data_IF_264935255710
#
_entry.id   IF_264935255710
#
_cell.length_a   1.000
_cell.length_b   1.000
_cell.length_c   1.000
_cell.angle_alpha   90.00
_cell.angle_beta   90.00
_cell.angle_gamma   90.00
#
_symmetry.space_group_name_H-M   'P 1'
#
loop_
_entity.id
_entity.type
_entity.pdbx_description
1 polymer ?
#
# COMPACT_ATOMS: atom_id res chain seq x y z
N UNK A 1 32.55 8.64 -21.21
CA UNK A 1 32.56 8.86 -19.63
C UNK A 1 31.45 9.38 -19.20
N UNK A 2 30.44 8.42 -18.92
CA UNK A 2 29.19 8.51 -18.56
C UNK A 2 28.54 7.72 -17.25
N UNK A 3 29.12 7.02 -16.95
CA UNK A 3 28.64 6.18 -15.47
C UNK A 3 30.01 6.23 -14.55
N UNK A 4 30.38 7.16 -14.34
CA UNK A 4 31.55 6.45 -13.24
C UNK A 4 31.40 8.09 -12.19
N UNK A 5 31.00 7.08 -10.54
CA UNK A 5 30.49 7.30 -9.33
C UNK A 5 31.64 7.21 -9.10
N UNK A 6 32.60 8.14 -8.14
CA UNK A 6 34.10 8.32 -7.42
C UNK A 6 33.48 7.23 -6.45
N UNK A 7 33.79 5.84 -6.25
CA UNK A 7 33.03 5.36 -4.30
C UNK A 7 35.05 5.08 -4.11
N UNK A 8 35.08 5.84 -2.75
CA UNK A 8 35.94 5.60 -2.31
C UNK A 8 36.68 3.96 -2.28
N UNK A 9 37.89 4.01 -2.00
CA UNK A 9 38.47 2.43 -2.19
C UNK A 9 37.70 1.97 -0.49
N UNK A 10 37.83 0.74 -0.87
CA UNK A 10 37.27 -0.21 0.77
C UNK A 10 36.10 0.28 1.27
N UNK A 11 35.25 1.11 0.70
CA UNK A 11 34.19 1.74 0.98
C UNK A 11 33.24 0.19 1.30
N UNK A 12 32.71 -0.48 0.19
CA UNK A 12 31.98 -1.76 0.76
C UNK A 12 32.45 -2.74 1.79
N UNK A 13 33.49 -3.01 1.74
CA UNK A 13 33.84 -3.70 3.40
C UNK A 13 33.70 -3.05 4.02
N UNK A 14 34.00 -1.84 4.56
CA UNK A 14 34.08 -0.93 6.40
C UNK A 14 32.67 -0.38 6.67
N UNK A 15 31.64 -0.36 5.17
CA UNK A 15 30.45 0.01 5.55
C UNK A 15 29.20 -0.92 5.69
N UNK A 16 29.61 -2.11 5.35
CA UNK A 16 29.09 -3.43 5.52
C UNK A 16 27.75 -2.98 4.79
N UNK A 17 27.75 -2.98 4.28
CA UNK A 17 26.29 -2.24 2.75
C UNK A 17 25.32 -2.70 2.30
N UNK A 18 25.92 -3.96 1.78
CA UNK A 18 25.27 -4.96 1.58
C UNK A 18 25.33 -6.78 2.30
N UNK A 19 25.60 -6.50 3.81
CA UNK A 19 25.77 -7.34 4.99
C UNK A 19 24.34 -7.42 5.36
N UNK A 20 24.06 -9.23 5.74
CA UNK A 20 22.50 -9.24 5.80
C UNK A 20 22.43 -9.58 7.43
N UNK A 21 22.01 -8.29 7.34
CA UNK A 21 21.57 -8.13 9.35
C UNK A 21 20.70 -8.52 9.52
N UNK A 22 20.20 -8.72 11.45
CA UNK A 22 18.56 -8.89 11.57
C UNK A 22 17.86 -7.90 11.31
N UNK A 23 18.21 -6.59 11.63
CA UNK A 23 17.52 -5.54 10.87
C UNK A 23 16.68 -5.13 9.75
N UNK A 24 17.85 -5.78 8.68
CA UNK A 24 17.33 -5.85 7.39
C UNK A 24 16.47 -7.29 7.33
N UNK A 25 16.47 -8.37 7.97
CA UNK A 25 15.94 -9.22 8.00
C UNK A 25 14.03 -8.44 8.29
N UNK A 26 14.38 -8.20 9.18
CA UNK A 26 12.75 -7.51 10.27
C UNK A 26 12.14 -6.63 9.04
N UNK A 27 13.29 -5.85 8.36
CA UNK A 27 12.72 -4.91 7.77
C UNK A 27 12.16 -5.30 6.28
N UNK A 28 12.54 -6.64 5.57
CA UNK A 28 12.60 -7.39 4.78
C UNK A 28 11.09 -7.88 4.73
N UNK A 29 10.34 -8.55 6.03
CA UNK A 29 9.71 -9.09 6.30
C UNK A 29 8.73 -8.13 6.44
N UNK A 30 8.79 -6.85 7.16
CA UNK A 30 7.61 -6.08 7.34
C UNK A 30 7.13 -5.33 5.94
N UNK A 31 8.64 -4.76 5.25
CA UNK A 31 8.31 -4.39 3.92
C UNK A 31 7.38 -5.42 2.27
N UNK A 32 7.73 -7.06 2.61
CA UNK A 32 6.76 -7.80 2.09
C UNK A 32 5.44 -8.03 2.36
N UNK A 33 5.07 -7.62 4.03
CA UNK A 33 3.86 -7.95 3.98
C UNK A 33 3.03 -6.55 4.10
N UNK A 34 3.63 -4.94 4.39
CA UNK A 34 2.76 -4.10 4.40
C UNK A 34 2.88 -3.78 2.54
N UNK A 35 3.51 -3.61 1.65
CA UNK A 35 3.48 -3.84 0.54
C UNK A 35 2.78 -4.45 -0.01
N UNK A 36 2.88 -6.04 0.45
CA UNK A 36 1.19 -7.11 0.00
C UNK A 36 -0.02 -6.40 -0.24
N UNK A 37 0.13 -5.80 1.27
CA UNK A 37 -1.29 -5.93 1.78
C UNK A 37 -2.05 -4.57 1.13
N UNK A 38 -1.29 -3.37 1.30
CA UNK A 38 -1.14 -1.98 0.46
C UNK A 38 -1.87 -2.45 -0.79
N UNK A 39 -1.05 -3.13 -2.01
CA UNK A 39 -1.36 -3.77 -3.49
C UNK A 39 -2.42 -4.40 -3.13
N UNK A 40 -3.13 -5.22 -2.57
CA UNK A 40 -4.45 -5.69 -2.42
C UNK A 40 -4.85 -4.62 -2.24
N UNK A 41 -5.63 -3.78 -1.23
CA UNK A 41 -6.38 -3.07 -0.40
C UNK A 41 -6.30 -1.69 -1.63
N UNK A 42 -5.46 -1.52 -2.44
CA UNK A 42 -5.42 -0.80 -3.55
C UNK A 42 -6.79 -0.94 -4.33
N UNK A 43 -7.89 -0.32 -4.59
CA UNK A 43 -8.87 -0.53 -5.67
C UNK A 43 -8.33 -0.05 -6.84
N UNK A 44 -7.90 0.57 -7.43
CA UNK A 44 -7.59 0.96 -8.24
C UNK A 44 -6.94 -0.33 -9.59
N UNK A 45 -5.69 -0.49 -8.68
CA UNK A 45 -5.26 -1.85 -9.14
C UNK A 45 -6.27 -3.06 -9.77
N UNK A 46 -7.20 -2.88 -8.58
CA UNK A 46 -8.80 -4.00 -9.17
C UNK A 46 -9.56 -3.41 -10.11
N UNK A 47 -9.12 -2.48 -10.50
CA UNK A 47 -10.21 -2.11 -11.30
C UNK A 47 -9.17 -2.59 -13.40
N UNK A 48 -8.09 -2.84 -13.02
CA UNK A 48 -7.19 -2.94 -13.91
C UNK A 48 -7.33 -3.87 -14.31
N UNK A 49 -7.50 -5.18 -13.10
CA UNK A 49 -7.93 -6.62 -13.01
C UNK A 49 -8.92 -6.69 -13.86
N UNK A 50 -9.66 -5.98 -13.33
CA UNK A 50 -11.70 -6.33 -13.58
C UNK A 50 -11.84 -6.03 -15.27
N UNK A 51 -11.07 -5.03 -15.60
CA UNK A 51 -10.92 -4.60 -17.12
C UNK A 51 -10.16 -5.44 -18.22
N UNK A 52 -9.39 -6.83 -17.84
CA UNK A 52 -8.71 -7.64 -18.60
C UNK A 52 -9.70 -7.87 -19.10
N UNK A 53 -8.89 -8.43 -20.68
CA UNK A 53 -10.23 -9.22 -21.40
C UNK A 53 -10.22 -10.69 -20.85
N UNK A 54 -9.04 -11.64 -20.61
CA UNK A 54 -9.10 -12.67 -19.80
C UNK A 54 -7.87 -13.13 -18.97
N UNK A 55 -9.05 -14.35 -18.35
CA UNK A 55 -7.68 -14.44 -16.80
C UNK A 55 -6.24 -15.31 -17.39
N UNK A 56 -6.32 -15.34 -18.79
CA UNK A 56 -4.83 -15.97 -19.34
C UNK A 56 -3.94 -14.94 -19.47
N UNK A 57 -4.22 -13.85 -20.47
CA UNK A 57 -3.64 -12.78 -20.56
C UNK A 57 -3.24 -12.02 -19.23
N UNK A 58 -4.82 -11.82 -18.40
CA UNK A 58 -3.97 -11.15 -17.17
C UNK A 58 -3.12 -11.78 -16.28
N UNK A 59 -2.99 -13.49 -16.24
CA UNK A 59 -1.57 -13.84 -15.61
C UNK A 59 -0.50 -13.71 -16.07
N UNK A 60 -0.47 -13.71 -17.70
CA UNK A 60 0.96 -13.37 -18.34
C UNK A 60 1.31 -11.85 -18.24
N UNK A 61 0.25 -11.05 -18.51
CA UNK A 61 1.25 -9.83 -17.73
C UNK A 61 1.46 -9.59 -16.54
N UNK A 62 0.70 -9.86 -15.28
CA UNK A 62 1.26 -9.91 -14.01
C UNK A 62 2.59 -10.56 -14.21
N UNK A 63 3.18 -11.45 -14.95
CA UNK A 63 4.42 -12.58 -14.36
C UNK A 63 5.22 -11.44 -14.87
N UNK A 64 4.69 -10.85 -16.26
CA UNK A 64 5.88 -9.78 -17.02
C UNK A 64 5.98 -8.74 -15.84
N UNK A 65 4.81 -8.14 -15.98
CA UNK A 65 4.91 -7.13 -14.81
C UNK A 65 5.91 -7.57 -13.55
N UNK A 66 5.56 -8.30 -12.90
CA UNK A 66 6.65 -8.84 -11.89
C UNK A 66 8.21 -9.29 -12.01
N UNK A 67 8.55 -9.28 -13.23
CA UNK A 67 10.02 -9.35 -13.55
C UNK A 67 10.47 -8.11 -13.62
N UNK A 68 9.64 -7.16 -14.81
CA UNK A 68 9.92 -5.80 -15.14
C UNK A 68 10.68 -5.36 -13.39
N UNK A 69 9.47 -5.44 -13.31
CA UNK A 69 9.49 -4.71 -11.56
C UNK A 69 10.71 -5.03 -10.36
N UNK A 70 10.43 -6.44 -10.51
CA UNK A 70 11.73 -6.95 -9.56
C UNK A 70 13.39 -6.52 -10.36
N UNK A 71 13.38 -6.59 -11.72
CA UNK A 71 15.00 -6.06 -12.22
C UNK A 71 14.51 -4.68 -12.29
N UNK A 72 13.77 -3.94 -12.04
CA UNK A 72 13.80 -2.16 -12.08
C UNK A 72 13.80 -2.23 -10.40
N UNK A 73 13.39 -2.53 -9.73
CA UNK A 73 13.86 -2.63 -7.90
C UNK A 73 15.22 -2.52 -7.73
N UNK A 74 15.89 -3.94 -8.16
CA UNK A 74 16.74 -4.51 -7.88
C UNK A 74 18.59 -3.25 -8.27
N UNK A 75 17.77 -2.78 -9.84
CA UNK A 75 18.73 -1.29 -10.42
C UNK A 75 18.74 -0.06 -9.31
N UNK A 76 17.46 0.01 -8.85
CA UNK A 76 17.21 1.22 -7.98
C UNK A 76 17.68 0.73 -6.84
N UNK A 77 18.16 -0.15 -6.09
CA UNK A 77 18.77 -0.26 -4.87
C UNK A 77 19.87 -0.46 -4.48
N UNK A 78 20.77 -0.98 -5.95
CA UNK A 78 21.87 -1.16 -6.46
C UNK A 78 22.21 0.38 -6.18
N UNK A 79 21.69 1.28 -7.48
CA UNK A 79 21.90 2.77 -7.22
C UNK A 79 21.91 3.57 -6.31
N UNK A 80 20.87 3.60 -4.89
CA UNK A 80 20.87 3.72 -3.69
C UNK A 80 21.75 3.18 -2.54
N UNK A 81 22.37 2.35 -2.76
CA UNK A 81 23.61 1.89 -2.03
C UNK A 81 25.12 2.49 -2.32
N UNK A 82 25.64 2.48 -4.02
CA UNK A 82 26.20 3.23 -4.60
C UNK A 82 25.82 4.78 -3.95
N UNK A 83 25.14 5.18 -4.42
CA UNK A 83 24.78 6.88 -3.90
C UNK A 83 25.33 7.06 -2.46
N UNK A 84 24.23 5.63 -1.36
CA UNK A 84 24.83 6.24 -0.14
C UNK A 84 26.74 6.06 -0.01
N UNK A 85 27.55 5.33 -0.77
CA UNK A 85 29.15 5.27 -0.77
C UNK A 85 29.25 6.25 -1.00
N UNK A 86 29.06 6.58 -2.03
CA UNK A 86 29.62 8.28 -2.41
C UNK A 86 29.23 9.55 -2.04
N UNK A 87 28.35 9.48 -1.83
CA UNK A 87 27.37 10.74 -0.68
C UNK A 87 26.87 10.43 0.75
N UNK A 88 27.82 10.00 2.04
CA UNK A 88 27.20 9.76 3.01
C UNK A 88 26.14 10.69 3.61
N UNK A 89 26.66 11.93 3.21
CA UNK A 89 25.86 13.19 3.98
C UNK A 89 24.20 13.46 2.87
N UNK A 90 24.41 12.84 1.42
CA UNK A 90 23.53 13.33 0.63
C UNK A 90 22.33 12.84 0.39
N UNK A 91 21.19 13.20 0.01
CA UNK A 91 19.41 12.41 -0.11
C UNK A 91 20.54 11.19 -0.95
N UNK A 92 19.80 10.15 -0.39
CA UNK A 92 20.25 8.60 -0.45
C UNK A 92 20.49 7.99 -1.62
N UNK A 93 19.42 8.69 -2.88
CA UNK A 93 19.56 8.01 -4.13
C UNK A 93 19.48 9.36 -5.10
N UNK A 94 19.47 10.95 -4.52
CA UNK A 94 19.43 11.98 -5.97
C UNK A 94 20.48 12.64 -5.52
N UNK A 95 21.46 12.45 -4.70
CA UNK A 95 23.22 12.76 -4.48
C UNK A 95 23.72 12.48 -6.06
N UNK A 96 23.31 11.07 -6.78
CA UNK A 96 24.25 10.75 -7.79
C UNK A 96 23.67 11.90 -9.01
N UNK A 97 22.65 12.47 -8.90
CA UNK A 97 22.34 13.27 -10.18
C UNK A 97 23.08 14.68 -10.26
N UNK A 98 23.80 15.11 -9.20
CA UNK A 98 24.71 15.86 -8.74
C UNK A 98 25.93 15.90 -9.61
N UNK A 99 26.29 14.95 -9.92
CA UNK A 99 27.68 14.22 -10.96
C UNK A 99 26.87 14.21 -12.18
N UNK A 100 26.19 13.58 -12.73
CA UNK A 100 24.92 13.79 -14.41
C UNK A 100 25.29 15.02 -14.82
N UNK A 101 25.87 15.01 -15.63
CA UNK A 101 25.46 15.94 -16.91
C UNK A 101 24.25 16.62 -16.95
N UNK A 102 23.85 18.08 -17.22
CA UNK A 102 22.77 18.87 -17.09
C UNK A 102 21.30 18.13 -17.69
N UNK A 103 21.46 17.40 -18.98
CA UNK A 103 20.74 16.84 -20.00
C UNK A 103 19.82 16.01 -18.81
N UNK A 104 20.92 15.03 -17.93
CA UNK A 104 20.32 13.71 -17.31
C UNK A 104 19.88 14.06 -16.41
N UNK A 105 20.17 15.32 -15.67
CA UNK A 105 19.28 15.77 -14.72
C UNK A 105 17.85 15.96 -15.06
N UNK A 106 17.90 16.74 -15.77
CA UNK A 106 16.50 17.18 -16.69
C UNK A 106 15.47 15.67 -16.99
N UNK A 107 15.83 15.23 -17.43
CA UNK A 107 15.54 13.78 -17.84
C UNK A 107 14.57 12.65 -17.00
N UNK A 108 15.21 12.51 -15.73
CA UNK A 108 15.54 12.22 -14.51
C UNK A 108 14.52 12.73 -13.49
N UNK A 109 14.22 14.38 -13.52
CA UNK A 109 13.57 14.93 -13.14
C UNK A 109 12.08 14.28 -14.02
N UNK A 110 12.14 14.83 -15.16
CA UNK A 110 10.89 14.75 -15.82
C UNK A 110 10.33 13.12 -15.52
N UNK A 111 10.80 12.10 -15.36
CA UNK A 111 11.00 10.42 -14.86
C UNK A 111 10.05 10.55 -13.66
N UNK A 112 10.93 10.47 -13.03
CA UNK A 112 10.55 11.14 -11.68
C UNK A 112 9.03 11.64 -11.59
N UNK A 113 8.56 12.87 -12.14
CA UNK A 113 7.61 13.73 -12.24
C UNK A 113 6.47 12.86 -12.82
N UNK A 114 6.42 11.66 -13.80
CA UNK A 114 6.14 11.21 -14.50
C UNK A 114 5.24 9.87 -13.68
N UNK A 115 6.11 9.82 -13.10
CA UNK A 115 6.41 8.16 -11.95
C UNK A 115 5.19 8.75 -10.62
N UNK A 116 5.53 9.62 -10.24
CA UNK A 116 4.68 10.74 -9.55
C UNK A 116 3.21 10.91 -9.85
N UNK A 117 3.05 11.31 -11.10
CA UNK A 117 1.76 11.77 -11.39
C UNK A 117 1.03 10.30 -12.11
N UNK A 118 1.41 9.76 -12.18
CA UNK A 118 1.11 8.37 -12.97
C UNK A 118 0.34 7.48 -11.36
N UNK A 119 1.38 7.44 -10.46
CA UNK A 119 0.78 7.08 -9.08
C UNK A 119 -0.79 8.25 -8.27
N UNK A 120 -0.44 9.29 -8.27
CA UNK A 120 -1.53 9.78 -7.91
C UNK A 120 -2.74 9.77 -8.78
N UNK A 121 -2.92 9.90 -10.01
CA UNK A 121 -3.97 9.28 -11.02
C UNK A 121 -4.36 8.17 -10.61
N UNK A 122 -4.05 7.00 -10.18
CA UNK A 122 -4.24 5.94 -9.56
C UNK A 122 -4.98 5.85 -9.07
N UNK A 123 -4.41 6.16 -7.46
CA UNK A 123 -5.28 6.56 -6.11
C UNK A 123 -6.10 7.75 -6.53
N UNK A 124 -6.10 8.32 -7.48
CA UNK A 124 -7.64 9.64 -7.44
C UNK A 124 -9.09 8.84 -8.18
N UNK A 125 -8.56 7.73 -9.00
CA UNK A 125 -9.53 6.66 -9.72
C UNK A 125 -10.04 5.94 -8.46
N UNK A 126 -8.94 5.10 -7.64
CA UNK A 126 -9.47 4.15 -6.59
C UNK A 126 -10.62 5.12 -5.55
N UNK A 127 -10.39 6.07 -5.68
CA UNK A 127 -10.97 6.91 -4.42
C UNK A 127 -12.14 7.37 -5.10
N UNK A 128 -12.22 8.29 -6.22
CA UNK A 128 -13.56 8.31 -7.09
C UNK A 128 -14.67 6.56 -7.02
N UNK A 129 -14.19 5.48 -7.56
CA UNK A 129 -14.65 4.69 -7.54
C UNK A 129 -15.28 4.09 -5.78
N UNK A 130 -14.94 4.14 -4.72
CA UNK A 130 -15.24 4.05 -3.62
C UNK A 130 -16.53 4.90 -3.33
N UNK A 131 -15.95 5.95 -3.46
CA UNK A 131 -16.66 7.57 -2.91
C UNK A 131 -17.97 7.40 -3.88
N UNK A 132 -18.06 6.55 -5.04
CA UNK A 132 -19.37 6.31 -6.15
C UNK A 132 -20.17 4.99 -5.82
N UNK A 133 -19.30 4.28 -5.15
CA UNK A 133 -19.90 2.74 -4.79
C UNK A 133 -20.40 2.93 -3.26
N UNK A 134 -20.23 3.48 -2.43
CA UNK A 134 -20.47 3.57 -1.37
C UNK A 134 -21.31 4.40 -0.88
N UNK A 135 -21.63 5.61 -1.79
CA UNK A 135 -22.36 6.59 -1.90
C UNK A 135 -23.32 7.20 -3.51
N UNK A 136 -24.30 5.79 -3.71
CA UNK A 136 -24.49 6.37 -4.94
C UNK A 136 -25.74 6.77 -5.25
N UNK A 137 -25.90 8.22 -4.57
CA UNK A 137 -26.27 9.62 -4.90
C UNK A 137 -24.96 10.54 -5.24
N UNK A 138 -24.15 10.05 -5.11
CA UNK A 138 -23.03 11.14 -5.64
C UNK A 138 -22.73 10.80 -7.09
N UNK A 139 -22.87 11.87 -7.83
CA UNK A 139 -22.51 12.12 -9.32
C UNK A 139 -21.50 12.18 -9.21
N UNK A 140 -21.04 11.88 -10.39
CA UNK A 140 -19.23 11.42 -10.89
C UNK A 140 -18.53 12.58 -10.75
N UNK A 141 -19.21 13.86 -10.74
CA UNK A 141 -18.30 15.50 -10.98
C UNK A 141 -18.40 15.41 -9.49
N UNK A 142 -19.54 15.04 -8.42
CA UNK A 142 -19.04 15.59 -6.87
C UNK A 142 -18.06 14.57 -6.49
N UNK A 143 -17.99 13.44 -7.26
CA UNK A 143 -16.61 12.36 -6.46
C UNK A 143 -15.37 13.31 -7.31
N UNK A 144 -15.53 13.30 -8.40
CA UNK A 144 -14.23 14.44 -8.73
C UNK A 144 -14.12 15.77 -7.92
N UNK A 145 -14.89 16.59 -7.66
CA UNK A 145 -14.77 17.49 -6.54
C UNK A 145 -14.29 17.24 -5.26
N UNK A 146 -14.88 15.95 -5.07
CA UNK A 146 -14.09 15.66 -3.51
C UNK A 146 -12.73 15.35 -3.23
N UNK A 147 -12.47 14.04 -4.69
CA UNK A 147 -11.09 13.78 -5.10
C UNK A 147 -10.00 15.15 -5.03
N UNK A 148 -10.78 16.31 -5.46
CA UNK A 148 -9.44 17.28 -5.49
C UNK A 148 -9.51 18.20 -4.01
N UNK A 149 -10.05 18.53 -3.71
CA UNK A 149 -10.49 19.27 -2.30
C UNK A 149 -9.42 18.04 -1.34
N UNK A 150 -9.57 16.48 -1.61
CA UNK A 150 -8.67 15.84 -0.30
C UNK A 150 -6.80 15.87 -1.34
N UNK A 151 -7.11 16.32 -1.88
CA UNK A 151 -5.66 16.54 -2.55
C UNK A 151 -4.96 17.53 -1.72
N UNK A 152 -5.68 18.36 -1.20
CA UNK A 152 -5.15 20.32 -0.37
C UNK A 152 -4.84 19.71 1.00
N UNK A 153 -5.15 19.10 1.84
CA UNK A 153 -4.65 18.70 2.94
C UNK A 153 -3.51 17.38 2.65
N UNK A 154 -3.61 16.68 1.25
CA UNK A 154 -2.18 15.75 0.96
C UNK A 154 -1.08 16.77 0.92
N UNK A 155 -1.26 18.02 0.31
CA UNK A 155 0.30 18.23 -0.43
C UNK A 155 0.35 19.66 1.32
N UNK A 156 -0.60 19.79 1.54
CA UNK A 156 0.02 20.41 3.02
C UNK A 156 0.50 19.83 4.20
N UNK A 157 0.26 18.50 4.15
CA UNK A 157 1.43 17.65 4.75
C UNK A 157 2.62 17.49 4.05
N UNK A 158 2.54 17.39 2.59
CA UNK A 158 3.43 17.44 2.09
C UNK A 158 4.77 18.60 2.16
N UNK A 159 4.48 19.65 2.86
CA UNK A 159 4.97 20.59 2.90
C UNK A 159 6.05 20.24 4.23
N UNK A 160 5.39 19.60 5.13
CA UNK A 160 5.20 19.68 6.33
C UNK A 160 6.93 18.35 6.59
N UNK A 161 7.74 18.06 5.58
CA UNK A 161 8.56 17.11 5.57
C UNK A 161 8.65 16.02 6.59
N UNK A 162 7.54 15.26 6.97
CA UNK A 162 7.58 14.55 7.25
C UNK A 162 8.37 13.23 6.89
N UNK A 163 8.78 12.51 7.70
CA UNK A 163 9.19 10.91 7.13
C UNK A 163 8.39 10.33 6.49
N UNK A 164 8.80 10.24 4.60
CA UNK A 164 8.12 9.83 3.73
C UNK A 164 8.00 7.76 3.87
N UNK A 165 8.80 7.44 4.68
CA UNK A 165 9.03 5.70 5.12
C UNK A 165 7.42 5.52 6.06
N UNK A 166 7.72 6.73 7.03
CA UNK A 166 6.90 6.64 7.91
C UNK A 166 5.68 6.46 7.65
N UNK A 167 5.14 7.69 6.98
CA UNK A 167 4.04 8.33 6.21
C UNK A 167 3.66 6.48 5.45
N UNK A 168 4.48 5.91 4.91
CA UNK A 168 3.89 5.26 3.76
C UNK A 168 3.71 3.83 5.02
N UNK A 169 4.54 3.46 5.97
CA UNK A 169 4.46 2.66 6.79
C UNK A 169 2.61 2.56 7.58
N UNK A 170 2.70 4.12 7.99
CA UNK A 170 1.36 3.72 8.98
C UNK A 170 0.00 3.55 7.81
N UNK A 171 -0.65 4.13 6.63
CA UNK A 171 -1.12 3.35 5.67
C UNK A 171 -0.85 2.18 5.46
N UNK A 172 0.00 1.78 5.51
CA UNK A 172 0.48 -0.04 4.99
C UNK A 172 -0.26 -0.94 6.10
N UNK A 173 0.36 -0.04 7.12
CA UNK A 173 -0.23 -0.77 8.73
C UNK A 173 -1.72 -1.17 8.54
N UNK A 174 -2.43 0.02 8.11
CA UNK A 174 -3.72 0.26 8.53
C UNK A 174 -4.89 -0.41 6.99
N UNK A 175 -3.85 -0.84 5.86
CA UNK A 175 -4.07 -1.52 4.61
C UNK A 175 -4.09 -3.23 4.91
N UNK A 176 -3.52 -3.51 6.01
CA UNK A 176 -2.86 -4.87 6.75
C UNK A 176 -3.95 -5.10 7.45
N UNK A 177 -4.13 -4.35 8.48
CA UNK A 177 -5.56 -4.50 9.24
C UNK A 177 -7.03 -5.17 8.63
N UNK A 178 -6.89 -4.29 7.33
CA UNK A 178 -8.44 -4.10 6.55
C UNK A 178 -8.18 -5.46 5.46
N UNK A 179 -7.07 -5.89 4.88
CA UNK A 179 -7.27 -6.77 3.57
C UNK A 179 -7.59 -7.86 4.04
N UNK A 180 -7.44 -8.89 5.13
CA UNK A 180 -7.99 -9.73 5.25
C UNK A 180 -9.08 -10.20 5.20
N UNK A 181 -10.16 -9.02 6.62
CA UNK A 181 -11.06 -9.42 6.68
C UNK A 181 -12.15 -8.96 5.48
N UNK A 182 -11.41 -7.75 3.71
CA UNK A 182 -11.71 -7.43 2.95
C UNK A 182 -11.95 -8.98 1.87
N UNK A 183 -10.94 -9.52 1.65
CA UNK A 183 -10.77 -10.96 0.80
C UNK A 183 -11.82 -11.89 1.67
N UNK A 184 -11.79 -12.14 2.60
CA UNK A 184 -12.30 -12.73 3.28
C UNK A 184 -13.94 -12.88 2.73
N UNK A 185 -14.55 -11.67 2.48
CA UNK A 185 -16.07 -10.85 2.55
C UNK A 185 -15.94 -11.91 0.72
N UNK A 186 -15.22 -12.67 0.34
CA UNK A 186 -15.42 -13.09 -1.28
C UNK A 186 -15.91 -14.60 -0.29
N UNK A 187 -15.87 -14.83 0.32
CA UNK A 187 -15.90 -16.82 0.81
C UNK A 187 -17.56 -16.72 1.45
N UNK A 188 -18.01 -17.64 0.55
CA UNK A 188 -19.30 -18.05 1.07
C UNK A 188 -20.14 -18.39 2.24
N UNK A 189 -19.06 -18.43 2.89
CA UNK A 189 -19.87 -18.43 4.92
C UNK A 189 -19.12 -16.88 5.16
N UNK A 190 -18.67 -15.77 4.85
CA UNK A 190 -17.93 -14.54 5.39
C UNK A 190 -19.41 -14.14 5.91
N UNK A 191 -19.62 -13.80 6.85
CA UNK A 191 -20.88 -12.73 7.60
C UNK A 191 -20.29 -11.70 7.68
N UNK A 192 -21.06 -10.49 7.41
CA UNK A 192 -21.51 -8.75 7.53
C UNK A 192 -20.93 -8.64 8.73
N UNK A 193 -21.27 -9.44 9.89
CA UNK A 193 -21.31 -9.20 11.13
C UNK A 193 -19.47 -9.97 11.37
N UNK A 194 -18.96 -10.63 10.94
CA UNK A 194 -17.69 -11.04 10.97
C UNK A 194 -16.36 -10.21 10.26
N UNK A 195 -17.09 -10.08 9.12
CA UNK A 195 -16.29 -8.93 8.52
C UNK A 195 -15.80 -7.58 9.02
N UNK A 196 -16.85 -7.34 10.11
CA UNK A 196 -16.92 -5.62 10.68
C UNK A 196 -15.93 -6.63 11.72
N UNK A 197 -16.35 -7.39 12.08
CA UNK A 197 -15.74 -8.01 13.85
C UNK A 197 -13.99 -7.90 13.06
N UNK A 198 -13.53 -8.80 12.44
CA UNK A 198 -12.13 -8.43 11.79
C UNK A 198 -11.97 -7.06 11.69
N UNK A 199 -12.41 -6.39 11.12
CA UNK A 199 -12.04 -4.75 10.74
C UNK A 199 -11.55 -4.27 12.06
N UNK A 200 -12.84 -4.06 12.50
CA UNK A 200 -12.15 -3.54 14.15
C UNK A 200 -11.34 -4.57 15.09
N UNK A 201 -11.17 -5.55 14.91
CA UNK A 201 -10.22 -6.28 15.66
C UNK A 201 -8.71 -6.22 14.81
N UNK A 202 -8.68 -5.94 14.08
CA UNK A 202 -7.17 -5.70 13.33
C UNK A 202 -6.85 -3.74 13.77
N UNK A 203 -8.23 -2.83 14.02
CA UNK A 203 -7.80 -1.71 14.86
C UNK A 203 -7.43 -1.76 16.43
N UNK A 204 -7.62 -2.82 17.05
CA UNK A 204 -7.38 -3.06 18.26
C UNK A 204 -6.47 -3.97 18.04
N UNK A 205 -5.88 -4.57 17.33
CA UNK A 205 -4.10 -5.27 17.37
C UNK A 205 -3.24 -4.58 17.29
N UNK A 206 -3.77 -3.64 16.02
CA UNK A 206 -2.69 -2.77 16.11
C UNK A 206 -2.66 -1.78 17.37
N UNK A 207 -3.53 -1.18 18.13
CA UNK A 207 -3.76 -0.69 19.78
C UNK A 207 -3.05 -1.07 20.55
N UNK A 208 -3.26 -2.66 20.75
CA UNK A 208 -2.78 -3.53 22.14
C UNK A 208 -0.99 -3.92 21.60
N UNK A 209 -0.66 -4.18 20.59
CA UNK A 209 0.46 -4.18 20.02
C UNK A 209 0.99 -2.67 20.41
N UNK A 210 0.78 -1.70 20.48
CA UNK A 210 1.44 -0.91 20.86
C UNK A 210 1.44 -0.52 22.48
N UNK A 211 0.30 -0.68 23.13
CA UNK A 211 -0.14 -0.41 24.27
C UNK A 211 1.45 -1.67 25.17
N UNK A 212 1.63 -2.66 24.77
CA UNK A 212 2.18 -3.75 25.11
C UNK A 212 3.89 -3.12 24.66
N UNK A 213 3.99 -2.56 23.70
CA UNK A 213 5.84 -2.31 23.25
C UNK A 213 5.95 -0.90 23.84
N UNK A 214 4.73 0.07 24.43
CA UNK A 214 5.22 1.07 25.66
C UNK A 214 5.07 1.05 26.75
N UNK A 215 4.23 -0.11 27.29
CA UNK A 215 3.66 -0.38 28.26
C UNK A 215 2.81 1.19 29.09
N UNK A 216 2.52 1.58 28.15
CA UNK A 216 1.10 2.80 28.34
C UNK A 216 -0.10 2.30 27.28
N UNK A 217 -1.37 2.76 28.09
CA UNK A 217 -2.31 3.06 27.49
C UNK A 217 -2.49 4.20 26.29
N UNK A 218 -1.41 5.51 26.35
CA UNK A 218 -1.22 6.49 25.52
C UNK A 218 -0.68 6.05 24.29
N UNK A 219 0.52 4.49 24.21
CA UNK A 219 1.49 4.03 23.89
C UNK A 219 0.45 3.29 22.36
N UNK A 220 -0.68 3.01 23.03
CA UNK A 220 -2.14 2.18 22.03
C UNK A 220 -2.18 3.44 20.72
N UNK A 221 -2.42 4.48 21.21
CA UNK A 221 -2.97 5.29 20.09
C UNK A 221 -1.41 5.81 19.27
N UNK A 222 -0.40 6.70 19.92
CA UNK A 222 0.81 6.56 19.55
C UNK A 222 1.35 5.40 18.14
N UNK A 223 1.02 3.96 18.45
CA UNK A 223 1.22 3.07 17.88
C UNK A 223 0.72 3.20 16.21
N UNK A 224 -0.15 3.70 16.26
CA UNK A 224 -0.63 4.13 14.91
C UNK A 224 -0.02 5.06 14.09
N UNK A 225 1.03 5.67 14.67
CA UNK A 225 1.65 6.27 13.68
C UNK A 225 3.17 5.86 13.72
N UNK A 226 3.46 4.20 14.29
CA UNK A 226 4.52 3.54 14.12
C UNK A 226 5.86 4.89 14.50
N UNK A 227 5.62 4.85 15.77
CA UNK A 227 7.06 5.64 16.48
C UNK A 227 8.45 5.35 16.15
N UNK A 228 8.72 3.99 16.22
CA UNK A 228 9.81 2.77 16.16
C UNK A 228 10.00 3.14 14.08
N UNK A 229 9.49 3.29 13.47
CA UNK A 229 9.44 2.98 12.43
C UNK A 229 9.88 1.84 11.44
N UNK A 230 10.56 1.90 10.45
CA UNK A 230 10.75 0.43 9.72
C UNK A 230 11.98 -0.48 10.52
N UNK A 231 12.70 -0.08 11.23
CA UNK A 231 13.54 -0.37 11.56
C UNK A 231 13.81 -1.10 12.89
N UNK A 232 12.55 -1.67 13.14
CA UNK A 232 12.34 -2.19 14.88
C UNK A 232 11.23 -3.83 14.35
N UNK A 233 12.12 -4.40 15.80
CA UNK A 233 11.32 -5.95 15.93
C UNK A 233 9.80 -5.49 16.24
N UNK A 234 9.45 -4.76 16.61
CA UNK A 234 8.31 -4.35 17.54
C UNK A 234 7.66 -4.01 16.26
N UNK A 235 7.83 -3.40 15.15
CA UNK A 235 7.05 -3.14 14.00
C UNK A 235 6.86 -4.47 13.05
N UNK A 236 7.62 -4.85 13.24
CA UNK A 236 7.32 -6.42 12.58
C UNK A 236 6.72 -6.96 13.08
N UNK A 237 6.44 -7.76 14.22
CA UNK A 237 5.73 -7.92 15.33
C UNK A 237 4.49 -7.58 14.84
N UNK A 238 4.25 -6.28 14.66
CA UNK A 238 3.10 -5.74 14.66
C UNK A 238 2.43 -6.18 13.68
N UNK A 239 3.23 -6.18 12.00
CA UNK A 239 2.46 -6.24 10.60
C UNK A 239 2.00 -7.88 10.61
N UNK A 240 2.95 -8.66 11.40
CA UNK A 240 3.03 -10.32 11.21
C UNK A 240 1.51 -10.31 12.04
N UNK A 241 1.35 -9.96 13.52
CA UNK A 241 0.33 -10.04 14.12
C UNK A 241 -1.16 -9.73 13.73
N UNK A 242 -1.20 -8.13 13.24
CA UNK A 242 -2.25 -7.39 12.17
C UNK A 242 -2.61 -8.31 10.91
N UNK A 243 -1.91 -9.58 10.09
CA UNK A 243 -1.92 -9.78 9.11
C UNK A 243 -3.03 -10.75 9.26
N UNK A 244 -2.70 -11.64 10.62
CA UNK A 244 -3.38 -12.73 11.47
C UNK A 244 -4.59 -12.81 12.03
N UNK A 245 -4.09 -11.56 12.80
CA UNK A 245 -5.77 -11.92 13.97
C UNK A 245 -6.86 -11.58 13.55
N UNK A 246 -7.23 -10.11 12.01
CA UNK A 246 -8.07 -10.00 11.58
C UNK A 246 -9.02 -10.95 10.55
N UNK A 247 -8.04 -11.44 9.63
CA UNK A 247 -8.65 -12.82 9.19
C UNK A 247 -9.13 -13.84 10.44
N UNK A 248 -8.23 -14.43 11.26
CA UNK A 248 -8.67 -15.06 12.40
C UNK A 248 -10.05 -15.18 13.34
N UNK A 249 -10.33 -13.69 13.37
CA UNK A 249 -11.64 -13.25 13.93
C UNK A 249 -12.11 -13.30 13.10
N UNK A 250 -12.13 -12.33 11.83
CA UNK A 250 -13.33 -12.91 10.63
C UNK A 250 -13.80 -14.15 10.54
N UNK A 251 -13.27 -15.11 10.60
CA UNK A 251 -13.63 -16.63 10.23
C UNK A 251 -14.13 -16.95 11.38
N UNK A 252 -13.83 -16.84 12.93
CA UNK A 252 -14.11 -17.16 14.21
C UNK A 252 -16.07 -16.67 14.31
N UNK A 253 -15.86 -15.29 13.71
CA UNK A 253 -17.14 -14.62 14.16
C UNK A 253 -18.18 -15.08 12.99
N UNK A 254 -17.72 -15.66 11.57
CA UNK A 254 -18.93 -16.23 10.77
C UNK A 254 -19.11 -17.29 10.71
N UNK A 255 -18.00 -17.71 11.45
CA UNK A 255 -18.53 -19.40 11.60
C UNK A 255 -19.83 -19.69 12.75
N UNK A 256 -19.26 -18.70 14.26
CA UNK A 256 -20.38 -18.76 15.06
C UNK A 256 -21.48 -17.77 14.95
N UNK A 257 -21.27 -16.98 14.01
CA UNK A 257 -22.67 -16.38 13.38
C UNK A 257 -23.50 -16.91 12.61
N UNK A 258 -25.04 -17.51 12.64
CA UNK A 258 -25.47 -18.83 11.77
C UNK A 258 -25.36 -17.70 10.58
N UNK A 259 -25.30 -17.70 9.16
CA UNK A 259 -25.99 -16.91 8.55
C UNK A 259 -27.46 -16.67 8.59
N UNK A 260 -27.64 -15.60 8.01
CA UNK A 260 -29.49 -15.09 8.38
C UNK A 260 -30.20 -15.62 7.11
N UNK A 261 -30.85 -17.12 6.99
CA UNK A 261 -31.61 -17.72 5.99
C UNK A 261 -32.65 -16.93 5.20
N UNK A 262 -32.15 -15.31 4.87
CA UNK A 262 -32.94 -14.71 4.53
C UNK A 262 -32.70 -13.69 3.86
N UNK A 263 -31.03 -13.89 3.46
CA UNK A 263 -30.28 -13.16 1.74
C UNK A 263 -29.57 -14.50 1.50
N UNK A 264 -30.46 -15.16 0.97
CA UNK A 264 -30.00 -16.32 -0.28
C UNK A 264 -29.44 -14.45 -1.28
N UNK A 265 -28.35 -14.32 -1.56
CA UNK A 265 -27.30 -13.79 -2.66
C UNK A 265 -28.53 -14.25 -3.67
N UNK A 266 -29.47 -13.20 -4.28
CA UNK A 266 -30.17 -12.28 -5.87
C UNK A 266 -28.85 -12.40 -6.30
N UNK A 267 -27.90 -13.01 -6.84
CA UNK A 267 -26.74 -13.08 -7.05
C UNK A 267 -26.70 -12.56 -8.30
N UNK A 268 -27.86 -12.21 -8.87
CA UNK A 268 -28.19 -11.60 -10.23
C UNK A 268 -28.99 -10.33 -10.37
N UNK A 269 -29.53 -10.03 -9.01
CA UNK A 269 -30.43 -8.68 -9.49
C UNK A 269 -30.00 -7.32 -8.67
N UNK A 270 -29.17 -7.15 -7.49
CA UNK A 270 -29.13 -6.38 -6.85
C UNK A 270 -28.02 -5.53 -7.99
N UNK A 271 -26.70 -5.94 -8.59
CA UNK A 271 -26.15 -5.16 -9.00
C UNK A 271 -26.44 -5.06 -10.60
N UNK A 272 -27.68 -5.67 -11.09
CA UNK A 272 -28.35 -5.82 -12.60
C UNK A 272 -29.31 -4.84 -12.86
N UNK A 273 -30.34 -4.99 -11.25
CA UNK A 273 -30.90 -4.03 -11.30
C UNK A 273 -30.74 -2.63 -11.24
N UNK A 274 -29.64 -2.20 -10.51
CA UNK A 274 -28.90 -0.65 -10.21
C UNK A 274 -27.09 -0.74 -11.45
N UNK A 275 -27.27 -1.53 -12.19
CA UNK A 275 -26.38 -1.45 -13.12
C UNK A 275 -26.90 0.05 -13.98
N UNK A 276 -26.13 1.19 -14.21
CA UNK A 276 -26.38 2.00 -15.10
C UNK A 276 -26.36 1.27 -16.73
N UNK A 277 -26.01 0.40 -16.81
CA UNK A 277 -26.23 0.03 -18.43
C UNK A 277 -27.87 -0.34 -18.32
N UNK A 278 -28.77 -0.90 -17.87
CA UNK A 278 -30.05 -0.61 -18.08
C UNK A 278 -30.77 0.43 -18.14
N UNK A 279 -30.46 1.61 -17.50
CA UNK A 279 -31.30 2.76 -18.48
C UNK A 279 -30.89 3.29 -20.08
N UNK A 280 -29.74 2.62 -20.31
CA UNK A 280 -29.67 3.28 -22.06
C UNK A 280 -30.54 1.89 -22.90
N UNK A 281 -31.14 0.95 -22.03
CA UNK A 281 -31.56 0.25 -23.02
C UNK A 281 -33.29 0.63 -23.15
N UNK A 282 -33.75 1.73 -22.75
CA UNK A 282 -35.18 1.61 -22.15
C UNK A 282 -35.11 3.45 -22.77
N UNK A 283 -34.61 3.68 -23.83
CA UNK A 283 -34.58 5.03 -24.73
C UNK A 283 -34.70 4.83 -26.23
#
# INVERSE_FOLDING_TARGET
>A
MFFHVSIPEGAWSSTNVAAFTTAGFETLVTLVIAVTASNLFFTGFWQRVYAAYDDSTLRKAAYIASIIIALFTVALAMAGMVSYLAYPDGPLFFAVLIDMGRGWQVLIVVVIAMLSSGVSDSIQMGLAAELTTCFPKLSLLHARVICVLLNAPAIAIGYQQYDILTLYLIADLLCTAAVGPMLLGTWKRATRTGALAGSAAGLATIFICGVIAQGKFVGGFNWFILPEGLYSQNSMITFIVTLIIPPVVTVGVSLLTEPKTNEGARDNSYLLEHSPVQEASKL
#
